data_IF_315934473502
#
_entry.id   IF_315934473502
#
_cell.length_a   1.000
_cell.length_b   1.000
_cell.length_c   1.000
_cell.angle_alpha   90.00
_cell.angle_beta   90.00
_cell.angle_gamma   90.00
#
_symmetry.space_group_name_H-M   'P 1'
#
loop_
_entity.id
_entity.type
_entity.pdbx_description
1 polymer ?
#
# COMPACT_ATOMS: atom_id res chain seq x y z
N UNK A 1 0.05 -12.76 -4.70
CA UNK A 1 -1.20 -12.30 -4.91
C UNK A 1 -0.87 -10.50 -5.38
N UNK A 2 -1.42 -10.35 -5.99
CA UNK A 2 -1.37 -8.38 -6.07
C UNK A 2 -0.11 -8.02 -5.59
N UNK A 3 1.16 -8.43 -5.66
CA UNK A 3 1.93 -7.62 -4.84
C UNK A 3 3.16 -6.79 -5.77
N UNK A 4 3.03 -5.64 -5.19
CA UNK A 4 3.71 -4.70 -6.69
C UNK A 4 5.27 -4.85 -7.13
N UNK A 5 4.98 -5.34 -8.65
CA UNK A 5 6.54 -5.28 -9.29
C UNK A 5 6.64 -7.08 -9.53
N UNK A 6 5.69 -7.84 -8.85
CA UNK A 6 5.26 -9.57 -9.08
C UNK A 6 5.01 -9.78 -10.38
N UNK A 7 4.72 -8.74 -11.65
CA UNK A 7 4.27 -8.55 -12.92
C UNK A 7 5.39 -8.61 -13.59
N UNK A 8 6.89 -8.43 -13.14
CA UNK A 8 8.09 -8.43 -13.87
C UNK A 8 8.89 -9.46 -13.46
N UNK A 9 9.79 -9.81 -14.58
CA UNK A 9 11.06 -10.84 -14.69
C UNK A 9 11.75 -9.95 -13.76
N UNK A 10 12.53 -10.46 -12.60
CA UNK A 10 13.97 -10.31 -11.94
C UNK A 10 14.79 -11.09 -12.79
N UNK A 11 15.95 -10.31 -13.15
CA UNK A 11 17.53 -11.15 -13.22
C UNK A 11 16.70 -12.23 -14.28
N UNK A 12 15.84 -12.56 -15.12
CA UNK A 12 15.07 -14.00 -15.79
C UNK A 12 14.40 -14.67 -14.67
N UNK A 13 14.16 -14.40 -14.02
CA UNK A 13 13.37 -15.05 -13.02
C UNK A 13 11.72 -14.47 -13.11
N UNK A 14 10.88 -15.73 -13.46
CA UNK A 14 9.29 -15.32 -13.24
C UNK A 14 9.13 -15.92 -11.64
N UNK A 15 7.90 -15.38 -11.21
CA UNK A 15 7.00 -15.73 -9.95
C UNK A 15 6.53 -17.16 -10.30
N UNK A 16 6.15 -18.08 -9.97
CA UNK A 16 5.33 -19.43 -10.01
C UNK A 16 3.62 -19.24 -10.05
N UNK A 17 3.61 -18.68 -9.09
CA UNK A 17 1.94 -18.10 -9.54
C UNK A 17 1.41 -16.56 -9.35
N UNK A 18 0.73 -16.13 -10.06
CA UNK A 18 0.12 -14.82 -10.45
C UNK A 18 -1.08 -14.24 -9.73
N UNK A 19 -1.72 -13.20 -9.60
CA UNK A 19 -2.86 -12.60 -9.52
C UNK A 19 -2.20 -11.20 -10.01
N UNK A 20 -3.39 -10.71 -10.81
CA UNK A 20 -2.74 -9.03 -11.17
C UNK A 20 -4.02 -8.46 -10.40
N UNK A 21 -3.31 -7.15 -10.20
CA UNK A 21 -3.99 -6.47 -9.45
C UNK A 21 -5.55 -6.21 -9.78
N UNK A 22 -6.30 -6.07 -8.79
CA UNK A 22 -8.00 -6.26 -9.06
C UNK A 22 -8.62 -5.99 -8.02
N UNK A 23 -8.73 -4.67 -7.14
CA UNK A 23 -9.37 -4.08 -6.74
C UNK A 23 -10.62 -4.37 -6.52
N UNK A 24 -11.59 -5.14 -7.39
CA UNK A 24 -12.72 -5.93 -7.01
C UNK A 24 -12.72 -6.89 -6.48
N UNK A 25 -10.99 -7.67 -6.43
CA UNK A 25 -11.15 -8.91 -5.79
C UNK A 25 -11.46 -9.39 -4.63
N UNK A 26 -12.43 -10.04 -4.26
CA UNK A 26 -12.94 -10.54 -2.66
C UNK A 26 -12.30 -10.58 -1.59
N UNK A 27 -11.63 -10.54 -0.66
CA UNK A 27 -10.67 -10.67 0.57
C UNK A 27 -10.75 -12.07 0.63
N UNK A 28 -11.81 -12.80 0.80
CA UNK A 28 -12.04 -14.17 1.27
C UNK A 28 -11.31 -14.98 -0.21
N UNK A 29 -11.70 -14.45 -0.85
CA UNK A 29 -11.34 -14.96 -2.67
C UNK A 29 -9.32 -15.24 -2.88
N UNK A 30 -9.00 -13.76 -2.47
CA UNK A 30 -7.84 -13.71 -2.50
C UNK A 30 -7.14 -15.04 -1.31
N UNK A 31 -7.56 -15.13 -0.13
CA UNK A 31 -7.21 -15.80 0.70
C UNK A 31 -7.18 -17.37 0.52
N UNK A 32 -8.37 -17.78 -0.26
CA UNK A 32 -8.31 -19.23 -1.08
C UNK A 32 -7.41 -19.11 -2.07
N UNK A 33 -7.28 -18.12 -3.01
CA UNK A 33 -6.23 -18.54 -3.99
C UNK A 33 -5.06 -18.77 -3.31
N UNK A 34 -4.44 -18.36 -2.11
CA UNK A 34 -3.08 -17.80 -1.89
C UNK A 34 -2.64 -19.98 -1.07
N UNK A 35 -4.09 -19.94 -0.19
CA UNK A 35 -4.02 -21.27 0.68
C UNK A 35 -4.04 -22.50 -0.92
N UNK A 36 -4.42 -22.11 -1.70
CA UNK A 36 -4.67 -23.35 -3.53
C UNK A 36 -2.87 -23.18 -3.75
N UNK A 37 -2.18 -22.06 -3.54
CA UNK A 37 -1.18 -22.14 -3.96
C UNK A 37 -0.04 -22.57 -3.39
N UNK A 38 -0.61 -22.63 -1.84
CA UNK A 38 0.48 -23.55 -0.41
C UNK A 38 0.45 -25.12 -0.95
N UNK A 39 -1.28 -25.31 -1.05
CA UNK A 39 -1.32 -26.69 -1.20
C UNK A 39 -1.59 -27.23 -2.77
N UNK A 40 -0.87 -26.58 -3.48
CA UNK A 40 -0.59 -27.33 -5.01
C UNK A 40 0.32 -28.51 -4.60
N UNK A 41 -0.06 -29.50 -5.16
CA UNK A 41 0.88 -31.22 -5.31
C UNK A 41 1.62 -31.17 -6.03
N UNK A 42 1.93 -30.15 -7.10
CA UNK A 42 2.98 -30.55 -8.11
C UNK A 42 4.04 -29.50 -7.91
N UNK A 43 3.61 -27.99 -7.48
CA UNK A 43 4.64 -27.15 -7.54
C UNK A 43 4.03 -26.07 -6.27
N UNK A 44 4.13 -26.64 -5.00
CA UNK A 44 3.98 -25.75 -4.03
C UNK A 44 3.98 -24.72 -3.52
N UNK A 45 3.38 -23.07 -3.17
CA UNK A 45 4.11 -21.83 -3.10
C UNK A 45 5.05 -21.73 -1.13
N UNK A 46 6.48 -22.27 -1.68
CA UNK A 46 6.79 -21.82 -0.29
C UNK A 46 6.93 -20.60 0.51
N UNK A 47 6.79 -19.74 -0.64
CA UNK A 47 6.61 -17.67 -0.29
C UNK A 47 5.31 -17.34 -0.88
N UNK A 48 4.53 -16.70 -0.27
CA UNK A 48 3.84 -15.71 -0.73
C UNK A 48 3.28 -14.44 -0.31
N UNK A 49 3.67 -13.34 -1.10
CA UNK A 49 3.38 -12.57 -1.32
C UNK A 49 2.15 -12.08 -1.29
N UNK A 50 1.01 -11.40 -0.45
CA UNK A 50 -0.23 -10.97 -0.34
C UNK A 50 -0.61 -9.83 0.27
N UNK A 51 -0.94 -8.84 -0.60
CA UNK A 51 -1.27 -7.60 -0.72
C UNK A 51 -2.79 -7.54 -0.68
N UNK A 52 -3.29 -6.59 0.20
CA UNK A 52 -4.66 -6.06 0.45
C UNK A 52 -4.83 -3.99 0.19
N UNK A 53 -5.52 -3.78 -0.33
CA UNK A 53 -4.90 -2.07 -0.54
C UNK A 53 -5.97 -1.27 0.30
N UNK A 54 -6.76 -2.01 1.41
CA UNK A 54 -6.89 -1.45 2.64
C UNK A 54 -5.91 -1.68 4.05
N UNK A 55 -6.09 -1.12 4.78
CA UNK A 55 -7.45 0.65 4.97
C UNK A 55 -6.84 1.73 3.96
N UNK A 56 -5.98 1.54 2.81
CA UNK A 56 -5.63 3.12 2.84
C UNK A 56 -6.41 3.60 1.83
N UNK A 57 -6.83 2.93 0.42
CA UNK A 57 -7.40 3.69 -0.36
C UNK A 57 -9.09 4.33 0.15
N UNK A 58 -9.56 3.61 1.88
CA UNK A 58 -10.55 4.01 2.62
C UNK A 58 -10.24 5.41 3.61
N UNK A 59 -8.88 5.49 3.95
CA UNK A 59 -8.43 6.20 4.58
C UNK A 59 -8.43 7.76 3.77
N UNK A 60 -7.99 7.27 2.78
CA UNK A 60 -7.86 8.55 1.67
C UNK A 60 -9.06 9.23 1.59
N UNK A 61 -9.83 8.46 1.16
CA UNK A 61 -11.43 8.78 1.01
C UNK A 61 -12.28 9.55 2.16
N UNK A 62 -12.05 8.89 3.50
CA UNK A 62 -13.09 9.59 4.35
C UNK A 62 -12.06 10.29 5.99
N UNK A 63 -10.38 9.80 5.70
CA UNK A 63 -10.08 10.10 7.02
C UNK A 63 -9.87 9.07 8.28
N UNK A 64 -9.31 9.17 8.65
CA UNK A 64 -8.12 8.16 9.89
C UNK A 64 -9.80 7.87 11.27
N UNK A 65 -10.34 9.29 11.33
CA UNK A 65 -10.99 9.96 12.51
C UNK A 65 -12.73 8.85 11.99
N UNK A 66 -13.34 8.66 10.88
CA UNK A 66 -14.24 8.73 10.01
C UNK A 66 -14.59 6.87 10.70
N UNK A 67 -16.26 6.87 11.39
CA UNK A 67 -16.78 5.55 11.57
C UNK A 67 -16.47 4.87 10.51
N UNK A 68 -16.57 5.09 9.59
CA UNK A 68 -16.48 4.26 8.08
C UNK A 68 -15.55 3.59 8.55
N UNK A 69 -13.95 4.60 8.96
CA UNK A 69 -12.63 3.69 8.34
C UNK A 69 -12.59 2.50 9.61
N UNK A 70 -13.12 2.60 10.71
CA UNK A 70 -13.16 1.63 11.56
C UNK A 70 -14.02 0.53 11.52
N UNK A 71 -15.33 0.63 10.61
CA UNK A 71 -15.70 -0.51 9.73
C UNK A 71 -15.05 -1.20 8.92
N UNK A 72 -13.51 -0.59 8.58
CA UNK A 72 -12.98 -1.10 7.29
C UNK A 72 -11.97 -1.76 7.91
N UNK A 73 -11.62 -1.04 8.89
CA UNK A 73 -10.18 -2.23 9.50
C UNK A 73 -11.15 -3.80 10.22
N UNK A 74 -12.52 -3.26 10.88
CA UNK A 74 -12.91 -4.69 11.29
C UNK A 74 -13.28 -5.65 9.86
N UNK A 75 -13.46 -4.68 8.88
CA UNK A 75 -13.46 -5.97 7.96
C UNK A 75 -12.30 -6.84 7.60
N UNK A 76 -10.97 -6.25 7.58
CA UNK A 76 -9.66 -6.77 7.27
C UNK A 76 -9.25 -7.37 8.44
N UNK A 77 -9.87 -7.39 9.67
CA UNK A 77 -9.43 -7.87 11.07
C UNK A 77 -9.85 -9.19 10.37
N UNK A 78 -11.48 -9.39 10.26
CA UNK A 78 -12.14 -10.54 9.63
C UNK A 78 -11.50 -11.47 8.76
N UNK A 79 -10.74 -10.69 7.56
CA UNK A 79 -10.02 -11.45 6.70
C UNK A 79 -8.65 -12.39 7.09
N UNK A 80 -8.16 -11.27 7.78
CA UNK A 80 -6.86 -11.99 8.65
C UNK A 80 -7.32 -13.32 9.37
N UNK A 81 -8.66 -12.94 10.41
CA UNK A 81 -8.92 -13.96 10.96
C UNK A 81 -9.36 -15.39 9.75
N UNK A 82 -10.00 -14.97 8.78
CA UNK A 82 -10.30 -16.32 7.57
C UNK A 82 -9.53 -16.73 7.22
N UNK A 83 -7.99 -16.26 7.39
CA UNK A 83 -6.49 -16.20 6.64
C UNK A 83 -5.88 -17.66 7.79
N UNK A 84 -6.31 -17.46 9.06
CA UNK A 84 -5.95 -17.93 9.98
C UNK A 84 -6.89 -19.72 10.04
N UNK A 85 -8.09 -19.62 10.05
CA UNK A 85 -8.79 -20.34 9.80
C UNK A 85 -8.79 -21.21 8.60
N UNK A 86 -8.35 -20.96 7.71
CA UNK A 86 -8.27 -21.31 6.07
C UNK A 86 -6.80 -22.21 6.67
N UNK A 87 -5.50 -22.04 7.56
CA UNK A 87 -4.06 -22.53 7.49
C UNK A 87 -4.60 -23.53 8.24
N UNK A 88 -5.16 -23.20 9.71
CA UNK A 88 -5.93 -24.43 10.20
C UNK A 88 -6.75 -25.70 9.87
N UNK A 89 -7.88 -25.07 8.65
CA UNK A 89 -8.34 -26.07 8.01
C UNK A 89 -7.72 -27.33 7.17
N UNK A 90 -6.32 -26.60 6.80
CA UNK A 90 -5.35 -27.30 5.60
C UNK A 90 -4.25 -27.82 6.73
N UNK A 91 -3.98 -28.04 7.84
CA UNK A 91 -3.12 -28.21 8.64
C UNK A 91 -2.15 -28.32 8.54
N UNK A 92 -2.05 -26.42 8.25
CA UNK A 92 -0.63 -25.52 7.92
C UNK A 92 -0.51 -24.59 9.01
N UNK A 93 -1.42 -25.05 10.21
CA UNK A 93 -1.01 -23.61 11.16
C UNK A 93 0.41 -23.67 11.95
N UNK A 94 0.96 -24.63 12.28
CA UNK A 94 2.50 -24.97 12.77
C UNK A 94 3.10 -25.23 11.64
N UNK A 95 2.86 -25.02 10.52
CA UNK A 95 3.98 -25.14 9.04
C UNK A 95 4.13 -23.85 8.66
N UNK A 96 3.41 -22.96 8.58
CA UNK A 96 3.14 -21.43 7.73
C UNK A 96 3.54 -20.57 8.86
N UNK A 97 4.64 -19.78 8.51
CA UNK A 97 5.00 -18.25 9.24
C UNK A 97 4.14 -17.50 8.65
N UNK A 98 3.31 -16.64 9.21
CA UNK A 98 2.46 -15.48 9.19
C UNK A 98 3.52 -14.10 9.27
N UNK A 99 3.50 -13.10 8.56
CA UNK A 99 4.14 -11.80 9.10
C UNK A 99 3.01 -10.94 8.03
N UNK A 100 2.38 -10.25 9.06
CA UNK A 100 1.52 -9.07 8.92
C UNK A 100 2.19 -8.14 9.04
N UNK A 101 2.27 -7.08 8.11
CA UNK A 101 2.99 -5.56 7.76
C UNK A 101 1.72 -4.75 7.17
N UNK A 102 2.45 -3.56 7.11
CA UNK A 102 2.32 -2.62 6.01
C UNK A 102 3.31 -1.83 5.25
N UNK A 103 2.89 -1.40 4.60
CA UNK A 103 3.93 0.05 3.75
C UNK A 103 3.79 1.13 4.50
N UNK A 104 2.69 1.45 4.98
CA UNK A 104 3.04 3.21 5.53
C UNK A 104 1.76 3.32 6.65
N UNK A 105 2.14 4.49 7.33
CA UNK A 105 0.87 4.60 7.71
C UNK A 105 0.37 5.91 7.00
N UNK A 106 -1.12 6.29 8.01
CA UNK A 106 -1.98 7.52 7.55
C UNK A 106 -2.23 8.75 8.26
N UNK A 107 -2.18 9.86 8.08
CA UNK A 107 -3.03 10.74 8.80
C UNK A 107 -4.02 11.69 8.06
N UNK A 108 -4.75 11.75 8.77
CA UNK A 108 -5.72 12.61 8.03
C UNK A 108 -5.29 14.33 8.00
N UNK A 109 -5.59 14.97 6.92
CA UNK A 109 -5.29 16.31 6.88
C UNK A 109 -6.32 17.14 6.02
N UNK A 110 -6.18 18.09 6.55
CA UNK A 110 -7.78 19.35 6.02
C UNK A 110 -6.58 20.92 5.79
N UNK A 111 -7.92 21.30 4.51
CA UNK A 111 -7.41 22.32 4.25
C UNK A 111 -6.85 23.23 4.58
N UNK A 112 -6.98 23.57 5.88
CA UNK A 112 -6.28 24.63 7.04
C UNK A 112 -4.44 24.14 6.79
N UNK A 113 -4.36 22.94 6.77
CA UNK A 113 -2.81 22.44 6.92
C UNK A 113 -2.12 22.58 5.40
N UNK A 114 -2.91 23.06 4.18
CA UNK A 114 -1.57 23.28 3.26
C UNK A 114 -1.42 24.11 2.82
N UNK A 115 -0.37 23.77 2.34
CA UNK A 115 0.99 24.73 1.69
C UNK A 115 0.50 24.57 0.19
N UNK A 116 0.20 26.04 -0.79
CA UNK A 116 0.06 26.15 -2.27
C UNK A 116 1.73 26.61 -2.01
N UNK A 117 2.32 25.95 -2.95
CA UNK A 117 3.99 26.02 -3.00
C UNK A 117 3.83 26.88 -4.17
N UNK A 118 2.40 26.89 -5.05
CA UNK A 118 2.50 27.98 -6.03
C UNK A 118 3.17 29.72 -5.82
N UNK A 119 2.50 29.87 -4.80
CA UNK A 119 2.44 30.76 -4.69
C UNK A 119 3.47 32.03 -3.89
N UNK A 120 5.34 31.06 -3.74
CA UNK A 120 6.66 31.18 -3.46
C UNK A 120 7.22 30.89 -4.79
N UNK A 121 6.83 30.84 -5.45
CA UNK A 121 7.75 30.26 -7.04
C UNK A 121 6.73 31.11 -8.04
N UNK A 122 7.99 31.48 -8.90
CA UNK A 122 7.88 31.58 -9.92
C UNK A 122 7.70 30.82 -11.48
N UNK A 123 6.39 30.96 -12.03
CA UNK A 123 5.73 29.65 -13.58
C UNK A 123 7.13 29.99 -14.51
N UNK A 124 7.29 28.77 -14.48
CA UNK A 124 8.38 28.37 -15.69
C UNK A 124 10.15 28.60 -15.20
N UNK A 125 10.33 28.62 -13.87
CA UNK A 125 11.70 28.33 -13.41
C UNK A 125 12.21 27.08 -13.04
N UNK A 126 11.25 26.38 -12.52
CA UNK A 126 10.92 25.05 -11.73
C UNK A 126 10.38 23.52 -12.54
N UNK A 127 10.74 22.73 -12.44
CA UNK A 127 9.70 21.26 -12.90
C UNK A 127 9.79 20.69 -11.26
N UNK A 128 8.31 19.80 -10.72
CA UNK A 128 8.52 19.08 -9.87
C UNK A 128 8.20 17.85 -10.16
N UNK A 129 8.38 16.85 -9.17
CA UNK A 129 7.84 15.29 -9.54
C UNK A 129 7.30 14.89 -8.04
N UNK A 130 6.58 13.95 -7.76
CA UNK A 130 5.60 13.54 -7.08
C UNK A 130 4.97 14.16 -6.01
N UNK A 131 4.19 14.13 -5.26
CA UNK A 131 2.57 14.38 -4.65
C UNK A 131 2.94 15.03 -2.96
N UNK A 132 1.97 15.62 -2.66
CA UNK A 132 1.88 16.06 -1.03
C UNK A 132 1.42 14.29 -0.38
N UNK A 133 2.42 14.12 0.72
CA UNK A 133 3.40 15.07 1.70
C UNK A 133 4.79 15.02 0.53
N UNK A 134 5.34 14.47 -0.24
CA UNK A 134 6.67 14.35 -0.78
C UNK A 134 6.25 14.85 -2.33
N UNK A 135 7.22 16.40 -2.40
CA UNK A 135 7.33 16.78 -3.54
C UNK A 135 8.58 17.13 -3.97
N UNK A 136 9.21 16.97 -4.76
CA UNK A 136 10.46 17.14 -5.00
C UNK A 136 10.37 18.14 -6.02
N UNK A 137 11.15 19.35 -6.25
CA UNK A 137 11.04 20.93 -7.04
C UNK A 137 12.53 20.66 -7.39
N UNK A 138 13.00 21.07 -8.85
CA UNK A 138 14.57 21.11 -9.37
C UNK A 138 13.99 22.01 -10.22
N UNK A 139 15.32 23.24 -9.57
CA UNK A 139 15.62 24.26 -10.61
C UNK A 139 15.77 24.40 -12.24
N UNK A 140 14.91 24.85 -12.91
CA UNK A 140 15.76 25.16 -14.85
C UNK A 140 16.78 25.61 -14.62
N UNK A 141 17.43 24.89 -15.67
CA UNK A 141 19.14 25.23 -15.52
C UNK A 141 19.00 26.64 -15.78
N UNK A 142 20.06 27.29 -15.02
CA UNK A 142 20.37 28.62 -14.92
C UNK A 142 19.83 29.48 -13.96
N UNK A 143 18.73 28.39 -13.36
CA UNK A 143 17.95 29.04 -11.92
C UNK A 143 18.51 28.59 -10.73
N UNK A 144 18.46 29.72 -9.73
CA UNK A 144 18.99 29.58 -8.56
C UNK A 144 17.49 29.13 -7.08
N UNK A 145 17.87 27.96 -6.59
CA UNK A 145 17.16 27.79 -5.89
C UNK A 145 17.63 28.07 -4.15
N UNK A 146 17.16 29.03 -3.36
CA UNK A 146 17.50 29.36 -1.86
C UNK A 146 16.10 28.67 -1.47
N UNK A 147 16.82 28.16 -0.44
CA UNK A 147 15.77 27.10 0.43
C UNK A 147 15.40 28.28 1.46
N UNK A 148 13.78 28.32 1.63
CA UNK A 148 13.55 28.40 2.65
C UNK A 148 12.92 27.57 3.86
N UNK A 149 13.65 27.63 4.51
CA UNK A 149 13.57 26.68 5.99
C UNK A 149 12.05 27.10 6.56
N UNK A 150 10.74 26.39 6.10
CA UNK A 150 9.59 26.96 6.84
C UNK A 150 9.30 25.66 7.84
N UNK A 151 9.42 26.03 9.02
CA UNK A 151 8.90 25.36 10.24
C UNK A 151 7.80 25.78 10.59
N UNK A 152 6.90 25.23 10.13
CA UNK A 152 5.54 24.99 10.94
C UNK A 152 5.69 24.49 12.16
N UNK A 153 5.36 25.14 12.73
CA UNK A 153 5.22 24.77 14.78
C UNK A 153 4.30 23.75 14.67
N UNK A 154 3.85 22.60 15.50
CA UNK A 154 2.80 22.27 15.81
C UNK A 154 2.86 23.21 17.10
N UNK A 155 1.20 23.65 16.92
CA UNK A 155 -0.12 24.24 17.65
C UNK A 155 -0.04 23.41 19.11
#
# INVERSE_FOLDING_TARGET
MMWPGAYYAYQSKNITYRQDFDDKMDFYKRVDTVISWITDRKKPANLVMFYIEQPDAYGHAVGTNAPLFKDMLRKLDNATKYLQDQLEAHHLADKVNVIQLSDHGMITITPQTFINITQYMKEGTYTWAGASPCIQITPQKGVFLYMLNISLRPE
#
